data_IF_950081944794
#
_entry.id   IF_950081944794
#
_cell.length_a   1.000
_cell.length_b   1.000
_cell.length_c   1.000
_cell.angle_alpha   90.00
_cell.angle_beta   90.00
_cell.angle_gamma   90.00
#
_symmetry.space_group_name_H-M   'P 1'
#
loop_
_entity.id
_entity.type
_entity.pdbx_description
1 polymer ?
#
# COMPACT_ATOMS: atom_id res chain seq x y z
N UNK A 1 -53.31 -22.87 -1.92
CA UNK A 1 -52.17 -22.95 -1.00
C UNK A 1 -51.06 -21.86 -2.12
N UNK A 2 -50.92 -21.16 -2.54
CA UNK A 2 -50.45 -20.52 -2.89
C UNK A 2 -48.62 -20.51 -2.64
N UNK A 3 -47.64 -20.84 -3.88
CA UNK A 3 -46.10 -21.21 -3.54
C UNK A 3 -45.85 -19.59 -3.59
N UNK A 4 -45.27 -19.10 -2.62
CA UNK A 4 -44.87 -17.73 -2.71
C UNK A 4 -43.45 -17.82 -3.68
N UNK A 5 -43.38 -17.69 -4.76
CA UNK A 5 -42.07 -17.32 -5.03
C UNK A 5 -41.23 -16.70 -5.17
N UNK A 6 -40.28 -17.58 -4.82
CA UNK A 6 -39.33 -16.53 -3.66
C UNK A 6 -38.72 -15.58 -4.46
N UNK A 7 -38.97 -14.10 -4.23
CA UNK A 7 -38.46 -13.21 -4.85
C UNK A 7 -36.82 -12.91 -5.06
N UNK A 8 -36.76 -13.67 -6.42
CA UNK A 8 -35.13 -13.52 -7.07
C UNK A 8 -34.45 -12.17 -6.23
N UNK A 9 -33.38 -12.28 -5.22
CA UNK A 9 -32.92 -11.02 -4.85
C UNK A 9 -32.15 -10.29 -5.94
N UNK A 10 -32.20 -9.32 -6.69
CA UNK A 10 -31.67 -8.39 -7.81
C UNK A 10 -30.40 -8.30 -7.50
N UNK A 11 -29.36 -8.90 -8.05
CA UNK A 11 -28.00 -8.80 -7.46
C UNK A 11 -27.01 -8.03 -9.18
N UNK A 12 -26.61 -6.82 -8.95
CA UNK A 12 -25.86 -6.35 -9.96
C UNK A 12 -25.19 -7.30 -10.83
N UNK A 13 -24.66 -6.97 -12.12
CA UNK A 13 -24.20 -7.89 -12.29
C UNK A 13 -22.05 -8.11 -12.45
N UNK A 14 -21.73 -6.76 -11.56
CA UNK A 14 -20.39 -6.71 -11.23
C UNK A 14 -20.36 -7.28 -9.89
N UNK A 15 -21.40 -7.33 -8.98
CA UNK A 15 -21.33 -7.75 -7.68
C UNK A 15 -21.49 -9.04 -7.75
N UNK A 16 -22.42 -9.95 -8.51
CA UNK A 16 -22.06 -11.33 -8.97
C UNK A 16 -21.34 -11.82 -9.50
N UNK A 17 -20.63 -10.87 -10.45
CA UNK A 17 -19.30 -11.57 -10.96
C UNK A 17 -18.37 -11.53 -9.57
N UNK A 18 -18.01 -10.19 -8.73
CA UNK A 18 -17.15 -10.75 -7.67
C UNK A 18 -17.18 -11.98 -6.43
N UNK A 19 -19.36 -12.00 -6.43
CA UNK A 19 -18.97 -13.32 -5.38
C UNK A 19 -18.68 -14.87 -6.26
N UNK A 20 -18.95 -14.68 -8.00
CA UNK A 20 -18.28 -15.76 -8.70
C UNK A 20 -16.98 -15.57 -8.25
N UNK A 21 -16.26 -15.10 -8.35
CA UNK A 21 -14.60 -14.93 -8.73
C UNK A 21 -14.04 -15.16 -7.08
N UNK A 22 -14.72 -14.47 -6.22
CA UNK A 22 -14.46 -14.94 -4.74
C UNK A 22 -14.45 -16.38 -4.49
N UNK A 23 -15.13 -17.17 -5.32
CA UNK A 23 -15.60 -18.88 -4.57
C UNK A 23 -14.38 -19.70 -5.87
N UNK A 24 -13.45 -18.42 -7.02
CA UNK A 24 -12.51 -19.84 -7.65
C UNK A 24 -11.61 -19.49 -7.16
N UNK A 25 -10.39 -20.79 -6.70
CA UNK A 25 -8.82 -20.63 -6.35
C UNK A 25 -8.54 -20.09 -7.67
N UNK A 26 -8.81 -20.49 -8.90
CA UNK A 26 -7.39 -20.24 -9.64
C UNK A 26 -7.35 -18.58 -10.81
N UNK A 27 -6.16 -18.16 -10.33
CA UNK A 27 -6.26 -16.68 -10.60
C UNK A 27 -6.10 -16.44 -12.09
N UNK A 28 -5.95 -17.27 -12.90
CA UNK A 28 -6.47 -17.57 -14.66
C UNK A 28 -7.55 -17.15 -14.58
N UNK A 29 -8.16 -18.20 -14.12
CA UNK A 29 -9.89 -17.78 -14.54
C UNK A 29 -10.71 -16.58 -13.92
N UNK A 30 -10.13 -16.52 -12.94
CA UNK A 30 -10.18 -14.50 -11.58
C UNK A 30 -10.26 -13.66 -13.45
N UNK A 31 -8.72 -13.39 -13.65
CA UNK A 31 -8.14 -12.95 -14.80
C UNK A 31 -9.06 -12.62 -16.19
N UNK A 32 -9.31 -14.02 -16.00
CA UNK A 32 -10.36 -14.10 -17.32
C UNK A 32 -11.71 -13.53 -17.39
N UNK A 33 -12.36 -13.88 -15.92
CA UNK A 33 -13.17 -13.24 -15.81
C UNK A 33 -13.67 -11.49 -15.84
N UNK A 34 -12.35 -11.15 -15.36
CA UNK A 34 -12.42 -9.62 -14.95
C UNK A 34 -12.10 -9.32 -16.58
N UNK A 35 -11.76 -9.67 -17.26
CA UNK A 35 -11.65 -9.44 -18.87
C UNK A 35 -12.84 -8.86 -19.60
N UNK A 36 -13.39 -10.00 -19.20
CA UNK A 36 -15.17 -10.13 -19.60
C UNK A 36 -15.60 -8.44 -19.18
N UNK A 37 -15.76 -8.20 -17.88
CA UNK A 37 -15.96 -6.82 -17.62
C UNK A 37 -14.91 -5.61 -17.61
N UNK A 38 -13.86 -5.82 -18.27
CA UNK A 38 -13.15 -4.33 -18.84
C UNK A 38 -13.71 -3.21 -18.91
N UNK A 39 -14.78 -3.18 -19.20
CA UNK A 39 -15.64 -2.08 -20.15
C UNK A 39 -16.22 -1.96 -18.86
N UNK A 40 -16.79 -2.37 -17.79
CA UNK A 40 -17.60 -1.62 -16.52
C UNK A 40 -16.64 -0.66 -16.32
N UNK A 41 -17.74 0.29 -15.72
CA UNK A 41 -17.05 1.54 -15.01
C UNK A 41 -17.36 1.37 -13.63
N UNK A 42 -18.43 0.82 -13.64
CA UNK A 42 -18.52 0.28 -12.31
C UNK A 42 -17.75 -0.44 -11.71
N UNK A 43 -17.51 -1.24 -12.17
CA UNK A 43 -16.56 -2.46 -11.54
C UNK A 43 -14.81 -2.28 -11.12
N UNK A 44 -14.36 -1.47 -12.63
CA UNK A 44 -13.04 -0.68 -12.75
C UNK A 44 -13.04 0.35 -11.02
N UNK A 45 -14.20 1.16 -11.16
CA UNK A 45 -14.38 1.67 -9.60
C UNK A 45 -14.58 1.20 -8.28
N UNK A 46 -15.08 -0.22 -8.16
CA UNK A 46 -15.04 -0.88 -7.07
C UNK A 46 -13.86 -1.16 -6.96
N UNK A 47 -12.67 -1.32 -7.87
CA UNK A 47 -11.43 -1.73 -7.34
C UNK A 47 -10.67 -0.59 -7.13
N UNK A 48 -10.88 0.60 -7.74
CA UNK A 48 -9.87 1.57 -7.52
C UNK A 48 -10.39 2.18 -5.97
N UNK A 49 -11.55 2.63 -6.18
CA UNK A 49 -11.85 2.90 -4.53
C UNK A 49 -11.58 1.78 -3.05
N UNK A 50 -11.65 0.58 -3.32
CA UNK A 50 -10.85 -0.36 -2.31
C UNK A 50 -9.39 -0.83 -2.79
N UNK A 51 -8.84 -0.67 -3.62
CA UNK A 51 -7.55 -0.36 -3.72
C UNK A 51 -6.44 0.32 -3.71
N UNK A 52 -6.89 1.23 -4.11
CA UNK A 52 -5.87 2.15 -4.30
C UNK A 52 -5.61 3.03 -2.63
N UNK A 53 -4.36 2.91 -2.52
CA UNK A 53 -3.55 3.55 -1.07
C UNK A 53 -4.39 4.32 -0.06
N UNK A 54 -4.39 5.48 -1.45
CA UNK A 54 -4.39 7.04 -1.34
C UNK A 54 -5.98 6.87 -1.21
N UNK A 55 -6.82 6.06 -1.24
CA UNK A 55 -8.18 6.48 -0.71
C UNK A 55 -8.56 5.37 0.76
N UNK A 56 -8.61 6.70 1.81
CA UNK A 56 -8.74 7.00 3.09
C UNK A 56 -9.73 7.18 3.49
N UNK A 57 -10.86 6.13 4.33
CA UNK A 57 -12.07 6.82 4.54
C UNK A 57 -12.15 7.06 6.23
N UNK A 58 -11.32 6.81 7.23
CA UNK A 58 -10.90 7.54 8.39
C UNK A 58 -12.31 6.60 8.78
N UNK A 59 -12.83 6.13 8.98
CA UNK A 59 -14.05 5.36 9.67
C UNK A 59 -13.91 3.55 9.32
N UNK A 60 -13.28 3.35 11.14
CA UNK A 60 -12.81 1.85 11.29
C UNK A 60 -14.12 1.24 11.56
N UNK A 61 -15.03 1.10 12.02
CA UNK A 61 -16.18 0.33 12.65
C UNK A 61 -17.41 1.00 12.02
N UNK A 62 -17.47 0.26 11.45
CA UNK A 62 -18.93 -0.04 10.72
C UNK A 62 -19.83 -0.81 11.50
N UNK A 63 -21.34 -0.73 12.28
CA UNK A 63 -21.74 -1.44 12.82
C UNK A 63 -22.47 -2.58 12.19
N UNK A 64 -22.76 -3.82 12.99
CA UNK A 64 -23.13 -4.53 12.00
C UNK A 64 -24.70 -5.10 11.56
N UNK A 65 -25.41 -4.10 12.33
CA UNK A 65 -26.99 -3.92 12.04
C UNK A 65 -27.05 -3.02 10.94
N UNK A 66 -26.17 -1.81 10.51
CA UNK A 66 -26.49 -1.75 9.11
C UNK A 66 -26.25 -3.06 7.98
N UNK A 67 -27.87 -2.74 7.63
CA UNK A 67 -27.58 -4.37 6.62
C UNK A 67 -28.27 -3.63 5.07
N UNK A 68 -28.38 -2.72 4.58
CA UNK A 68 -28.94 -2.16 4.10
C UNK A 68 -30.72 -2.79 3.59
N UNK A 69 -31.34 -1.67 3.59
CA UNK A 69 -33.13 -1.67 3.43
C UNK A 69 -33.78 -1.28 2.90
N UNK A 70 -33.10 -0.48 1.54
CA UNK A 70 -33.47 0.22 0.89
C UNK A 70 -33.17 -0.56 -0.78
N UNK A 71 -33.79 0.14 -2.07
CA UNK A 71 -33.29 -0.28 -3.52
C UNK A 71 -32.13 0.77 -4.39
N UNK A 72 -31.68 0.90 -3.48
CA UNK A 72 -30.22 1.76 -4.60
C UNK A 72 -29.05 0.87 -4.56
N UNK A 73 -28.17 0.97 -5.28
CA UNK A 73 -26.78 0.11 -5.26
C UNK A 73 -25.71 1.05 -5.93
N UNK A 74 -24.31 0.32 -5.32
CA UNK A 74 -23.46 1.36 -5.49
C UNK A 74 -23.35 2.00 -6.77
N UNK A 75 -22.82 3.19 -7.02
CA UNK A 75 -23.59 4.37 -8.29
C UNK A 75 -22.46 5.49 -8.03
N UNK A 76 -22.83 6.64 -9.12
CA UNK A 76 -21.74 7.83 -8.70
C UNK A 76 -22.08 8.31 -7.30
N UNK A 77 -23.57 8.65 -6.72
CA UNK A 77 -22.96 9.00 -5.56
C UNK A 77 -22.53 8.63 -4.71
N UNK A 78 -22.21 7.02 -4.42
CA UNK A 78 -21.35 6.28 -3.70
C UNK A 78 -20.12 6.70 -3.98
N UNK A 79 -19.83 6.81 -5.15
CA UNK A 79 -18.44 7.52 -5.31
C UNK A 79 -18.08 8.79 -4.68
N UNK A 80 -18.85 9.68 -5.00
CA UNK A 80 -18.59 10.87 -4.62
C UNK A 80 -18.49 11.12 -3.01
N UNK A 81 -19.48 10.28 -2.86
CA UNK A 81 -19.85 9.88 -0.68
C UNK A 81 -17.82 9.68 -0.32
N UNK A 82 -17.52 8.36 -0.81
CA UNK A 82 -16.10 8.41 -0.79
C UNK A 82 -15.20 9.10 -1.09
N UNK A 83 -15.34 10.05 -1.46
CA UNK A 83 -14.21 11.06 -2.23
C UNK A 83 -14.64 12.33 -1.32
N UNK A 84 -15.58 12.60 -0.56
CA UNK A 84 -15.94 13.25 0.09
C UNK A 84 -15.00 12.69 1.74
N UNK A 85 -15.08 11.90 1.75
CA UNK A 85 -14.61 11.28 3.32
C UNK A 85 -13.46 10.84 2.97
N UNK A 86 -12.53 10.31 1.80
CA UNK A 86 -11.29 10.58 1.40
C UNK A 86 -10.73 12.02 1.84
N UNK A 87 -11.65 12.79 0.90
CA UNK A 87 -10.75 14.22 1.50
C UNK A 87 -11.27 15.34 2.81
N UNK A 88 -11.50 14.29 3.41
CA UNK A 88 -12.28 14.86 4.82
C UNK A 88 -13.01 15.97 4.76
N UNK A 89 -13.54 16.28 4.16
CA UNK A 89 -14.47 16.99 3.64
C UNK A 89 -15.92 17.34 4.80
N UNK A 90 -16.00 15.59 5.36
CA UNK A 90 -16.76 15.65 6.65
C UNK A 90 -15.65 14.32 7.67
N UNK A 91 -15.97 14.74 8.82
CA UNK A 91 -15.07 14.11 9.60
C UNK A 91 -15.73 13.46 10.92
N UNK A 92 -15.49 13.09 11.67
CA UNK A 92 -16.36 12.73 12.88
C UNK A 92 -17.25 11.86 13.03
N UNK A 93 -18.60 12.18 13.53
CA UNK A 93 -19.83 11.74 13.51
C UNK A 93 -20.66 11.99 12.19
N UNK A 94 -20.41 13.16 11.82
CA UNK A 94 -20.62 13.73 10.63
C UNK A 94 -20.46 12.56 9.63
N UNK A 95 -19.16 12.40 9.64
CA UNK A 95 -18.75 11.07 8.30
C UNK A 95 -19.60 10.08 8.27
N UNK A 96 -19.87 9.40 9.72
CA UNK A 96 -20.56 8.67 10.04
C UNK A 96 -21.80 7.99 9.52
N UNK A 97 -22.29 9.53 9.98
CA UNK A 97 -24.06 9.70 10.02
C UNK A 97 -24.09 9.67 8.19
N UNK A 98 -23.58 10.21 7.60
CA UNK A 98 -23.51 9.87 5.85
C UNK A 98 -23.53 9.01 4.96
N UNK A 99 -22.60 8.32 5.46
CA UNK A 99 -21.69 6.96 5.46
C UNK A 99 -23.00 5.93 5.64
N UNK A 100 -23.71 5.93 6.97
CA UNK A 100 -24.63 4.52 7.19
C UNK A 100 -25.82 5.22 7.09
N UNK A 101 -26.47 6.02 6.65
CA UNK A 101 -27.45 6.46 6.51
C UNK A 101 -27.59 6.46 4.53
N UNK A 102 -26.82 6.51 3.88
CA UNK A 102 -26.50 5.91 2.67
C UNK A 102 -26.24 4.49 2.50
N UNK A 103 -25.67 3.98 3.48
CA UNK A 103 -25.24 2.35 3.12
C UNK A 103 -27.23 1.72 3.71
N UNK A 104 -27.41 2.00 4.70
CA UNK A 104 -29.27 1.65 4.89
C UNK A 104 -30.07 2.13 3.63
N UNK A 105 -29.76 2.68 2.93
CA UNK A 105 -30.50 2.70 1.34
C UNK A 105 -30.14 2.16 0.07
N UNK A 106 -28.79 1.22 0.40
CA UNK A 106 -28.50 0.25 -0.13
C UNK A 106 -29.23 -0.92 -0.34
N UNK A 107 -29.73 -2.01 -1.10
CA UNK A 107 -30.09 -3.24 -1.03
C UNK A 107 -28.96 -3.70 -0.26
N UNK A 108 -29.43 -5.12 0.57
CA UNK A 108 -28.64 -5.87 1.21
C UNK A 108 -27.00 -6.19 0.23
N UNK A 109 -27.21 -6.40 -0.95
CA UNK A 109 -26.18 -6.96 -1.62
C UNK A 109 -25.11 -5.95 -1.54
N UNK A 110 -25.39 -5.13 -1.94
CA UNK A 110 -24.80 -3.58 -2.35
C UNK A 110 -24.10 -2.95 -0.67
N UNK A 111 -24.97 -2.86 0.06
CA UNK A 111 -24.55 -2.79 0.88
C UNK A 111 -23.23 -3.55 1.88
N UNK A 112 -23.02 -4.77 1.64
CA UNK A 112 -22.52 -5.65 1.61
C UNK A 112 -20.92 -5.79 1.01
N UNK A 113 -21.07 -4.94 0.05
CA UNK A 113 -20.22 -4.51 -1.26
C UNK A 113 -19.70 -2.89 -0.57
N UNK A 114 -20.60 -2.49 -0.25
CA UNK A 114 -19.81 -1.09 0.61
C UNK A 114 -18.72 -1.13 1.27
N UNK A 115 -19.12 -2.35 2.10
CA UNK A 115 -18.75 -2.55 3.72
C UNK A 115 -17.59 -3.11 3.46
N UNK A 116 -17.28 -3.92 1.74
CA UNK A 116 -15.71 -4.08 1.67
C UNK A 116 -15.02 -3.57 0.93
N UNK A 117 -15.95 -2.26 0.13
CA UNK A 117 -15.15 -0.77 -0.41
C UNK A 117 -14.51 -0.18 0.97
N UNK A 118 -14.91 -0.24 1.94
CA UNK A 118 -14.91 0.75 3.44
C UNK A 118 -13.38 0.51 3.78
N UNK A 119 -13.44 -0.79 3.72
CA UNK A 119 -12.90 -1.62 4.57
C UNK A 119 -11.59 -1.81 3.86
N UNK A 120 -11.28 -1.57 2.63
CA UNK A 120 -10.32 -1.77 2.18
C UNK A 120 -9.79 -3.43 1.29
N UNK A 121 -10.74 -4.18 1.54
CA UNK A 121 -10.72 -5.88 1.18
C UNK A 121 -11.87 -6.33 0.56
N UNK A 122 -12.05 -6.69 -0.83
CA UNK A 122 -12.92 -7.08 -1.20
C UNK A 122 -12.85 -9.27 -0.73
N UNK A 123 -12.42 -9.52 -0.09
CA UNK A 123 -11.98 -10.63 0.28
C UNK A 123 -12.20 -11.84 -1.15
N UNK A 124 -11.97 -11.46 -2.41
CA UNK A 124 -12.12 -12.58 -3.65
C UNK A 124 -10.96 -12.88 -4.13
N UNK A 125 -9.25 -12.97 -3.10
CA UNK A 125 -7.88 -13.27 -3.36
C UNK A 125 -7.46 -13.01 -5.06
N UNK A 126 -7.50 -11.36 -5.21
CA UNK A 126 -7.31 -11.09 -6.58
C UNK A 126 -6.17 -9.75 -6.18
N UNK A 127 -5.25 -9.61 -6.66
CA UNK A 127 -4.12 -9.00 -6.25
C UNK A 127 -4.14 -7.22 -7.16
N UNK A 128 -3.59 -6.51 -6.81
CA UNK A 128 -3.39 -5.27 -7.68
C UNK A 128 -2.86 -5.49 -8.78
N UNK A 129 -1.42 -6.29 -9.00
CA UNK A 129 -1.13 -6.73 -10.29
C UNK A 129 -2.08 -7.32 -11.31
N UNK A 130 -3.17 -8.27 -10.61
CA UNK A 130 -4.25 -8.79 -11.43
C UNK A 130 -5.43 -7.74 -12.68
N UNK A 131 -5.17 -6.93 -11.46
CA UNK A 131 -6.33 -5.46 -11.84
C UNK A 131 -5.80 -4.62 -12.63
N UNK A 132 -4.37 -4.56 -12.32
CA UNK A 132 -3.78 -3.78 -13.46
C UNK A 132 -3.54 -4.28 -14.82
N UNK A 133 -2.80 -5.71 -14.47
CA UNK A 133 -3.63 -6.43 -16.18
C UNK A 133 -4.60 -6.41 -16.64
N UNK A 134 -5.41 -6.12 -16.33
CA UNK A 134 -6.93 -5.70 -16.88
C UNK A 134 -7.05 -4.35 -17.33
N UNK A 135 -6.48 -3.87 -16.07
CA UNK A 135 -6.91 -2.01 -16.33
C UNK A 135 -5.63 -1.67 -16.17
N UNK A 136 -4.83 -1.28 -16.77
CA UNK A 136 -3.67 -0.67 -17.13
C UNK A 136 -2.88 0.89 -16.11
N UNK A 137 -2.21 0.49 -14.99
CA UNK A 137 -1.97 1.86 -14.16
C UNK A 137 -3.18 2.13 -12.95
N UNK A 138 -4.01 1.28 -12.78
CA UNK A 138 -5.60 1.87 -12.21
C UNK A 138 -5.12 2.07 -10.57
N UNK A 139 -4.34 1.43 -10.20
CA UNK A 139 -3.94 1.01 -8.64
C UNK A 139 -2.85 1.77 -8.91
N UNK A 140 -2.18 2.40 -8.33
CA UNK A 140 -0.47 2.23 -8.07
C UNK A 140 0.23 0.72 -7.15
N UNK A 141 1.04 0.48 -8.45
CA UNK A 141 1.55 -0.95 -7.89
C UNK A 141 3.61 -0.23 -7.79
N UNK A 142 3.77 0.27 -6.40
CA UNK A 142 4.65 0.16 -6.33
C UNK A 142 5.30 -1.12 -6.11
N UNK A 143 5.82 -1.65 -6.72
CA UNK A 143 7.01 -2.96 -6.40
C UNK A 143 8.30 -2.47 -6.08
N UNK A 144 8.45 -2.49 -4.70
CA UNK A 144 9.52 -2.55 -4.25
C UNK A 144 10.45 -3.81 -3.85
N UNK A 145 11.25 -4.44 -4.16
CA UNK A 145 11.81 -5.81 -4.13
C UNK A 145 11.68 -5.91 -2.08
N UNK A 146 11.45 -7.16 -2.15
CA UNK A 146 11.17 -7.68 -0.64
C UNK A 146 12.28 -8.90 -0.31
N UNK A 147 12.35 -9.32 0.81
CA UNK A 147 12.69 -10.28 1.22
C UNK A 147 12.20 -11.78 1.38
N UNK A 148 11.74 -13.21 1.28
CA UNK A 148 11.38 -13.89 1.65
C UNK A 148 11.95 -14.36 2.78
N UNK A 149 11.20 -15.00 3.79
CA UNK A 149 11.66 -16.01 4.48
C UNK A 149 12.54 -16.56 4.63
N UNK A 150 13.72 -16.70 5.50
CA UNK A 150 14.71 -17.90 6.17
C UNK A 150 14.74 -19.01 5.30
N UNK A 151 15.53 -19.14 4.71
CA UNK A 151 15.64 -20.89 4.03
C UNK A 151 16.92 -20.99 3.67
N UNK A 152 17.83 -22.14 4.70
CA UNK A 152 19.06 -22.17 4.18
C UNK A 152 19.42 -22.82 2.93
N UNK A 153 18.40 -23.75 2.85
CA UNK A 153 18.60 -24.85 1.18
C UNK A 153 18.73 -23.51 0.34
N UNK A 154 18.36 -22.62 0.04
CA UNK A 154 18.35 -21.68 -1.20
C UNK A 154 19.27 -20.49 -0.90
N UNK A 155 20.24 -20.97 -0.57
CA UNK A 155 21.64 -20.14 0.19
C UNK A 155 22.35 -20.36 -0.73
N UNK A 156 23.34 -19.23 -2.36
CA UNK A 156 24.32 -19.65 -2.60
C UNK A 156 25.43 -18.97 -2.02
N UNK A 157 26.31 -19.29 -1.47
CA UNK A 157 27.49 -18.64 -1.24
C UNK A 157 28.24 -17.97 -2.27
N UNK A 158 29.26 -17.43 -2.47
CA UNK A 158 29.67 -16.06 -1.43
C UNK A 158 27.99 -15.07 -1.83
N UNK A 159 27.37 -14.59 -0.52
CA UNK A 159 26.93 -13.93 -0.38
C UNK A 159 26.58 -12.58 0.36
N UNK A 160 25.79 -11.93 0.19
CA UNK A 160 26.01 -10.82 0.96
C UNK A 160 25.14 -10.49 2.54
N UNK A 161 25.22 -10.53 3.97
CA UNK A 161 24.86 -10.35 5.14
C UNK A 161 24.63 -9.10 5.66
N UNK A 162 23.21 -8.75 5.82
CA UNK A 162 23.56 -6.98 6.45
C UNK A 162 22.74 -6.87 7.69
N UNK A 163 22.65 -6.10 8.77
CA UNK A 163 21.69 -5.98 9.12
C UNK A 163 20.38 -5.89 9.11
N UNK A 164 19.07 -6.23 10.01
CA UNK A 164 17.88 -5.85 9.07
C UNK A 164 17.92 -5.19 10.67
N UNK A 165 17.71 -3.25 10.14
CA UNK A 165 17.51 -2.57 10.80
C UNK A 165 15.95 -2.60 11.05
N UNK A 166 15.05 -2.08 12.01
CA UNK A 166 14.00 -2.13 12.68
C UNK A 166 13.57 -0.76 12.95
N UNK A 167 13.08 -0.04 11.10
CA UNK A 167 12.29 0.80 11.24
C UNK A 167 11.26 1.14 10.45
N UNK A 168 11.42 2.52 9.49
CA UNK A 168 10.65 2.58 8.32
C UNK A 168 11.13 2.94 6.94
N UNK A 169 10.87 1.71 6.26
CA UNK A 169 11.55 1.60 4.66
C UNK A 169 10.92 2.53 4.19
N UNK A 170 11.73 3.10 3.46
CA UNK A 170 11.85 4.44 2.45
C UNK A 170 12.32 4.41 1.42
N UNK A 171 11.35 5.00 0.39
CA UNK A 171 12.26 5.20 -0.92
C UNK A 171 12.38 6.85 -1.04
N UNK A 172 13.63 7.12 -0.87
CA UNK A 172 14.17 8.83 -1.57
C UNK A 172 13.76 8.77 -3.24
N UNK A 173 13.35 9.60 -3.92
CA UNK A 173 13.94 10.48 -5.25
C UNK A 173 13.53 11.50 -5.62
N UNK A 174 14.44 11.91 -6.40
CA UNK A 174 14.46 13.19 -6.66
C UNK A 174 14.04 14.64 -5.00
N UNK A 175 14.36 14.07 -4.04
CA UNK A 175 14.47 14.94 -2.75
C UNK A 175 12.96 14.64 -1.76
N UNK A 176 12.40 13.55 -2.59
CA UNK A 176 11.18 13.44 -2.24
C UNK A 176 11.29 11.76 -1.24
N UNK A 177 10.78 11.80 0.07
CA UNK A 177 10.37 10.39 0.74
C UNK A 177 9.02 10.08 0.27
N UNK A 178 9.07 8.52 -0.07
CA UNK A 178 8.14 7.42 0.12
C UNK A 178 7.78 6.86 0.82
N UNK A 179 6.78 6.00 1.59
CA UNK A 179 7.20 5.18 2.14
C UNK A 179 6.50 3.47 1.07
N UNK A 180 6.79 2.29 1.40
CA UNK A 180 6.38 1.28 0.81
C UNK A 180 5.00 1.35 -0.14
N UNK A 181 4.05 1.46 0.86
CA UNK A 181 2.02 2.28 0.20
C UNK A 181 2.77 3.31 -1.26
N UNK A 182 3.58 3.95 -0.57
CA UNK A 182 3.52 5.56 -1.94
C UNK A 182 3.13 6.83 -1.32
N UNK A 183 3.04 6.36 -0.35
CA UNK A 183 2.84 8.13 0.74
C UNK A 183 3.66 8.54 0.77
N UNK A 184 4.06 9.91 0.45
CA UNK A 184 4.91 10.37 0.76
C UNK A 184 4.97 11.07 2.37
N UNK A 185 6.11 10.61 2.68
CA UNK A 185 6.41 10.95 4.34
C UNK A 185 7.30 12.51 4.44
N UNK A 186 6.93 13.81 5.23
CA UNK A 186 7.22 14.80 5.04
C UNK A 186 8.03 14.91 5.98
N UNK A 187 8.94 16.22 5.95
CA UNK A 187 9.51 16.93 7.37
C UNK A 187 11.29 16.12 7.40
N UNK A 188 11.35 15.49 6.22
CA UNK A 188 12.74 14.99 6.35
C UNK A 188 13.96 15.55 4.91
N UNK A 189 13.32 16.87 5.24
CA UNK A 189 14.34 17.84 4.29
C UNK A 189 15.77 17.98 4.68
N UNK A 190 16.21 17.76 5.86
CA UNK A 190 17.50 17.98 6.28
C UNK A 190 18.51 16.84 5.61
N UNK A 191 17.45 15.56 5.97
CA UNK A 191 18.24 14.32 5.05
C UNK A 191 18.38 14.55 3.20
N UNK A 192 17.20 14.91 3.04
CA UNK A 192 16.91 15.31 1.46
C UNK A 192 18.15 16.25 0.83
N UNK A 193 18.03 17.49 2.02
CA UNK A 193 19.59 18.18 1.57
C UNK A 193 20.72 17.60 1.61
N UNK A 194 20.86 17.15 2.07
CA UNK A 194 22.14 16.02 2.62
C UNK A 194 22.34 14.99 1.30
N UNK A 195 21.35 14.34 1.30
CA UNK A 195 21.73 13.91 -0.33
C UNK A 195 21.67 14.49 -1.42
N UNK A 196 21.38 15.66 -2.13
CA UNK A 196 21.41 16.46 -2.59
C UNK A 196 22.36 16.87 -2.78
N UNK A 197 23.24 17.29 -1.81
CA UNK A 197 24.32 17.94 -1.62
C UNK A 197 25.78 17.20 -1.68
N UNK A 198 25.52 16.05 -1.25
CA UNK A 198 26.78 14.55 -1.14
C UNK A 198 26.18 12.85 -1.96
N UNK A 199 24.80 13.01 -1.94
CA UNK A 199 24.44 11.70 -3.15
C UNK A 199 24.55 11.96 -4.68
N UNK A 200 24.63 11.07 -5.20
CA UNK A 200 24.94 11.34 -6.65
C UNK A 200 23.74 10.63 -7.60
N UNK A 201 22.53 10.39 -6.91
CA UNK A 201 21.90 9.46 -7.61
C UNK A 201 20.26 9.75 -7.66
N UNK A 202 19.71 10.03 -8.28
CA UNK A 202 18.25 10.50 -8.10
C UNK A 202 17.27 9.68 -7.65
N UNK A 203 17.37 8.50 -6.98
CA UNK A 203 16.94 7.43 -6.42
C UNK A 203 17.51 6.66 -5.17
N UNK A 204 17.15 6.32 -3.98
CA UNK A 204 17.80 5.85 -2.84
C UNK A 204 16.74 4.58 -2.66
N UNK A 205 17.04 3.38 -1.53
CA UNK A 205 16.06 2.66 -0.89
C UNK A 205 16.62 2.41 0.31
N UNK A 206 16.20 2.39 1.71
CA UNK A 206 16.71 2.43 2.70
C UNK A 206 15.84 2.64 3.86
N UNK A 207 15.97 2.49 5.16
CA UNK A 207 15.61 2.76 6.42
C UNK A 207 15.72 3.78 6.81
N UNK A 208 14.62 4.48 7.56
CA UNK A 208 14.32 5.46 8.39
C UNK A 208 14.39 5.22 9.54
N UNK A 209 15.38 5.27 10.14
CA UNK A 209 15.37 5.07 12.03
C UNK A 209 16.31 6.18 12.39
N UNK A 210 16.03 5.99 14.36
CA UNK A 210 16.48 7.00 14.85
C UNK A 210 17.27 6.24 15.66
N UNK A 211 18.72 6.58 15.56
CA UNK A 211 19.76 5.84 16.98
C UNK A 211 18.86 5.57 18.16
N UNK A 212 19.46 4.61 18.74
CA UNK A 212 19.00 4.44 19.83
C UNK A 212 18.02 4.47 20.72
N UNK A 213 16.99 4.61 19.54
CA UNK A 213 15.69 4.67 20.03
C UNK A 213 14.87 3.22 19.35
N UNK A 214 13.70 3.02 20.36
CA UNK A 214 12.84 1.54 19.95
C UNK A 214 12.00 1.96 18.59
N UNK A 215 11.42 0.95 18.01
CA UNK A 215 10.77 1.47 16.68
C UNK A 215 9.62 1.89 16.84
N UNK A 216 8.76 1.48 17.84
CA UNK A 216 7.56 2.08 18.38
C UNK A 216 7.73 3.96 18.66
N UNK A 217 8.54 4.09 19.80
CA UNK A 217 8.85 5.48 19.53
C UNK A 217 9.30 6.15 18.31
N UNK A 218 9.95 5.60 17.42
CA UNK A 218 11.11 5.90 16.30
C UNK A 218 9.72 6.42 15.55
N UNK A 219 8.86 5.05 15.40
CA UNK A 219 7.63 5.26 14.26
C UNK A 219 6.69 6.57 14.52
N UNK A 220 6.47 6.89 15.54
CA UNK A 220 5.36 7.53 16.02
C UNK A 220 5.95 9.18 15.44
N UNK A 221 7.28 8.92 15.59
CA UNK A 221 8.48 10.38 15.46
C UNK A 221 8.42 11.21 13.58
N UNK A 222 8.70 9.95 13.09
CA UNK A 222 9.61 9.30 11.70
C UNK A 222 7.63 9.81 10.71
N UNK A 223 6.16 9.76 11.44
CA UNK A 223 5.63 9.53 10.76
C UNK A 223 5.07 10.91 11.35
N UNK A 224 4.85 11.35 12.31
CA UNK A 224 3.71 12.15 12.89
C UNK A 224 4.28 13.31 13.51
N UNK A 225 5.99 13.03 13.79
CA UNK A 225 6.58 14.37 14.49
C UNK A 225 7.00 15.68 14.12
N UNK A 226 6.85 16.84 14.75
CA UNK A 226 6.88 18.10 13.87
C UNK A 226 8.60 18.14 13.98
N UNK A 227 9.53 17.87 14.58
CA UNK A 227 10.79 17.42 14.83
C UNK A 227 11.61 16.07 14.05
N UNK A 228 11.83 16.35 12.94
CA UNK A 228 12.36 14.90 12.77
C UNK A 228 14.35 15.32 12.51
N UNK A 229 14.65 16.28 13.14
CA UNK A 229 16.11 16.33 12.59
C UNK A 229 16.90 14.81 13.49
N UNK A 230 16.59 14.62 14.52
CA UNK A 230 17.04 13.22 14.71
C UNK A 230 17.03 11.60 13.63
N UNK A 231 16.73 11.88 12.52
CA UNK A 231 16.08 10.62 11.71
C UNK A 231 17.10 10.54 10.92
N UNK A 232 17.50 9.55 10.53
CA UNK A 232 18.43 9.06 9.91
C UNK A 232 17.89 8.08 8.60
N UNK A 233 19.03 8.03 7.75
CA UNK A 233 18.56 7.07 6.42
C UNK A 233 19.48 6.07 5.78
N UNK A 234 19.13 4.98 6.45
CA UNK A 234 20.05 3.61 6.62
C UNK A 234 19.76 3.34 4.61
N UNK A 235 20.97 3.75 3.63
CA UNK A 235 20.53 3.06 2.91
C UNK A 235 21.30 1.91 2.39
N UNK A 236 20.50 0.28 1.73
CA UNK A 236 21.03 -0.62 1.22
C UNK A 236 20.62 -0.96 -0.10
N UNK A 237 20.03 -0.08 -0.64
CA UNK A 237 19.87 -0.28 -2.26
C UNK A 237 19.84 1.13 -3.11
N UNK A 238 20.01 0.81 -4.67
CA UNK A 238 19.89 1.84 -5.53
C UNK A 238 18.91 1.31 -6.60
N UNK A 239 18.03 1.20 -6.79
CA UNK A 239 17.01 0.39 -7.45
C UNK A 239 16.68 1.30 -8.74
N UNK A 240 17.22 2.37 -8.72
CA UNK A 240 17.76 3.50 -10.32
C UNK A 240 18.33 3.28 -11.61
N UNK A 241 18.99 2.12 -10.92
CA UNK A 241 20.43 1.39 -11.64
C UNK A 241 19.78 0.02 -11.68
N UNK A 242 19.06 -0.35 -12.93
CA UNK A 242 18.86 -1.80 -12.78
C UNK A 242 19.33 -2.46 -13.92
N UNK A 243 20.26 -2.10 -14.29
CA UNK A 243 21.69 -2.57 -15.29
C UNK A 243 22.87 -2.90 -14.65
N UNK A 244 22.80 -2.13 -13.08
CA UNK A 244 24.12 -2.88 -12.43
C UNK A 244 23.87 -3.92 -11.89
N UNK A 245 24.73 -4.73 -11.07
CA UNK A 245 24.41 -5.82 -10.57
C UNK A 245 24.82 -5.38 -9.28
N UNK A 246 23.94 -6.05 -7.82
CA UNK A 246 23.74 -5.95 -6.59
C UNK A 246 25.20 -5.63 -6.13
N UNK A 247 25.82 -6.58 -6.25
CA UNK A 247 27.40 -5.86 -5.66
C UNK A 247 27.95 -4.68 -6.17
N UNK A 248 27.79 -4.28 -7.60
CA UNK A 248 28.24 -3.43 -7.96
C UNK A 248 27.67 -2.32 -7.52
N UNK A 249 26.56 -2.16 -7.58
CA UNK A 249 25.40 -1.15 -6.91
C UNK A 249 26.50 -0.59 -5.30
N UNK A 250 26.24 -1.84 -4.53
CA UNK A 250 26.85 -1.39 -3.22
C UNK A 250 28.47 -0.97 -3.18
N UNK A 251 29.31 -1.44 -4.09
CA UNK A 251 30.83 -0.88 -4.09
C UNK A 251 30.60 0.71 -4.39
N UNK A 252 29.33 1.00 -5.21
CA UNK A 252 29.01 2.63 -5.89
C UNK A 252 28.81 3.22 -3.95
N UNK A 253 27.96 2.47 -3.40
CA UNK A 253 27.45 3.12 -2.35
C UNK A 253 28.70 3.34 -1.15
N UNK A 254 28.91 2.24 -1.30
CA UNK A 254 30.79 2.21 -0.70
C UNK A 254 31.37 3.28 -1.00
N UNK A 255 31.84 3.69 -1.94
CA UNK A 255 32.73 4.59 -2.39
C UNK A 255 32.02 6.28 -2.24
N UNK A 256 30.94 6.25 -2.18
CA UNK A 256 30.24 7.71 -2.03
C UNK A 256 29.43 8.13 -1.14
N UNK A 257 29.09 7.04 -0.49
CA UNK A 257 28.77 7.25 1.06
C UNK A 257 29.04 6.83 2.11
N UNK A 258 28.86 7.59 3.47
CA UNK A 258 30.05 7.05 4.75
C UNK A 258 29.06 6.19 5.02
N UNK A 259 29.81 5.40 5.83
CA UNK A 259 29.17 3.74 6.24
C UNK A 259 28.20 4.17 7.88
N UNK A 260 27.29 3.31 7.71
CA UNK A 260 26.50 2.94 8.73
C UNK A 260 26.61 2.28 9.63
N UNK A 261 27.68 2.37 10.83
CA UNK A 261 27.59 1.13 11.54
C UNK A 261 26.50 1.31 12.71
N UNK A 262 26.14 -0.27 12.97
CA UNK A 262 25.35 -0.85 13.96
C UNK A 262 24.99 -0.11 14.68
N UNK A 263 23.90 0.71 14.78
CA UNK A 263 23.81 1.69 16.50
C UNK A 263 24.36 2.97 16.25
N UNK A 264 25.20 3.37 15.55
CA UNK A 264 25.90 5.06 15.13
C UNK A 264 25.53 5.41 13.67
N UNK A 265 24.69 6.63 13.57
CA UNK A 265 24.38 7.65 12.41
C UNK A 265 25.10 8.80 12.40
N UNK A 266 26.49 8.62 12.21
CA UNK A 266 26.49 10.32 12.29
C UNK A 266 26.12 11.59 11.38
N UNK A 267 25.94 10.82 10.28
CA UNK A 267 25.48 11.75 9.19
C UNK A 267 23.71 11.46 8.76
N UNK A 268 22.89 12.38 8.36
CA UNK A 268 21.68 12.49 8.18
C UNK A 268 20.95 11.26 7.15
N UNK A 269 21.92 10.86 6.15
CA UNK A 269 21.89 9.55 5.22
C UNK A 269 23.17 9.11 5.53
N UNK A 270 23.66 7.59 5.18
CA UNK A 270 24.64 6.54 5.33
C UNK A 270 24.50 5.46 4.55
N UNK A 271 25.33 4.61 4.25
CA UNK A 271 25.33 3.29 3.09
C UNK A 271 25.52 2.38 4.43
N UNK A 272 24.03 1.41 4.77
CA UNK A 272 24.27 -0.01 5.65
C UNK A 272 25.38 -1.07 5.14
N UNK A 273 26.26 -1.16 5.63
CA UNK A 273 27.05 -2.05 5.44
C UNK A 273 27.04 -3.03 5.32
N UNK A 274 27.36 -4.50 4.31
CA UNK A 274 26.65 -5.88 4.07
C UNK A 274 28.27 -6.13 4.21
N UNK A 275 28.35 -7.34 4.80
CA UNK A 275 29.79 -7.94 4.78
C UNK A 275 29.60 -9.39 3.65
N UNK A 276 30.90 -9.64 2.85
CA UNK A 276 30.40 -10.97 2.33
C UNK A 276 30.39 -11.98 3.36
N UNK A 277 30.23 -12.79 3.05
CA UNK A 277 29.62 -14.08 3.79
C UNK A 277 30.39 -15.22 2.60
N UNK A 278 31.11 -16.31 3.55
CA UNK A 278 31.68 -17.41 2.51
C UNK A 278 31.19 -18.43 3.24
N UNK A 279 30.80 -19.68 3.19
CA UNK A 279 30.56 -21.08 3.43
C UNK A 279 31.52 -21.62 5.24
#
# INVERSE_FOLDING_TARGET
MERTRRKTIHIEPEHRLLLLIGNEPKTSFKKKALMKYKGSVKLKNIFRYTLDPFKKYYIKKIPHDIVGKGTKVVDEVAWQLLDDLSYRKYTGGDAKRLLFTYMENLTKSECILMKKIVRHRLGIGVSIKTVNEVWPNLILDNAVQKAEDWDPTRITYPCYGSIKLDGIRAIYKNGVFTARSGHTIPGLEHIAKYIKTRGLFTQYDGELVIPDMDFDAASGIIRSGNDKSQVHYAIFDMPGLPNISLSSRYQLLSTKMERYYTNKCVFPASYLYHRLLYN
#
